data_IF_562963748468
#
_entry.id   IF_562963748468
#
_cell.length_a   1.000
_cell.length_b   1.000
_cell.length_c   1.000
_cell.angle_alpha   90.00
_cell.angle_beta   90.00
_cell.angle_gamma   90.00
#
_symmetry.space_group_name_H-M   'P 1'
#
loop_
_entity.id
_entity.type
_entity.pdbx_description
1 polymer ?
#
# COMPACT_ATOMS: atom_id res chain seq x y z
N UNK A 1 -11.04 1.11 -16.93
CA UNK A 1 -9.67 1.34 -16.45
C UNK A 1 -9.16 2.74 -15.69
N UNK A 2 -10.16 3.08 -15.09
CA UNK A 2 -9.47 4.38 -14.07
C UNK A 2 -9.49 4.08 -12.86
N UNK A 3 -10.11 2.57 -12.31
CA UNK A 3 -10.09 2.39 -11.23
C UNK A 3 -8.85 2.35 -10.36
N UNK A 4 -7.79 1.75 -11.06
CA UNK A 4 -6.27 1.32 -10.73
C UNK A 4 -5.76 3.11 -10.03
N UNK A 5 -6.36 4.08 -10.25
CA UNK A 5 -5.61 5.75 -10.04
C UNK A 5 -5.83 5.79 -8.88
N UNK A 6 -7.47 5.07 -8.09
CA UNK A 6 -7.59 4.93 -6.95
C UNK A 6 -6.63 4.52 -5.72
N UNK A 7 -5.95 3.02 -6.32
CA UNK A 7 -4.82 2.67 -5.78
C UNK A 7 -3.69 3.45 -5.82
N UNK A 8 -3.59 3.73 -6.95
CA UNK A 8 -2.05 4.38 -6.80
C UNK A 8 -2.40 5.73 -5.79
N UNK A 9 -3.87 6.66 -5.96
CA UNK A 9 -3.68 7.63 -4.83
C UNK A 9 -3.50 7.42 -3.19
N UNK A 10 -4.13 5.60 -3.08
CA UNK A 10 -4.18 5.46 -2.01
C UNK A 10 -2.48 5.01 -1.22
N UNK A 11 -2.00 4.35 -2.52
CA UNK A 11 -0.70 3.90 -1.89
C UNK A 11 0.53 5.04 -1.91
N UNK A 12 0.46 6.62 -2.57
CA UNK A 12 0.95 7.23 -2.25
C UNK A 12 0.61 8.21 -1.18
N UNK A 13 -0.62 8.55 -0.44
CA UNK A 13 -1.36 8.97 0.64
C UNK A 13 -1.12 7.72 1.50
N UNK A 14 -0.95 6.64 1.99
CA UNK A 14 -0.65 5.64 2.81
C UNK A 14 1.52 5.60 3.24
N UNK A 15 1.82 5.73 2.12
CA UNK A 15 3.19 5.82 2.14
C UNK A 15 3.68 7.06 2.99
N UNK A 16 2.82 8.75 2.41
CA UNK A 16 3.21 9.92 3.39
C UNK A 16 3.17 9.43 4.30
N UNK A 17 2.10 9.13 4.73
CA UNK A 17 1.21 9.01 6.35
C UNK A 17 2.27 8.08 7.16
N UNK A 18 2.50 6.72 6.25
CA UNK A 18 3.27 6.05 7.40
C UNK A 18 4.78 6.56 7.49
N UNK A 19 5.35 6.98 6.35
CA UNK A 19 6.67 8.35 6.67
C UNK A 19 6.47 9.35 7.34
N UNK A 20 5.19 10.00 8.01
CA UNK A 20 5.01 11.11 9.18
C UNK A 20 5.07 10.56 10.25
N UNK A 21 4.22 9.35 10.02
CA UNK A 21 4.23 8.94 11.88
C UNK A 21 5.26 8.25 12.49
N UNK A 22 5.97 7.36 11.58
CA UNK A 22 7.52 6.53 11.47
C UNK A 22 8.90 6.92 11.18
N UNK A 23 8.95 8.42 10.78
CA UNK A 23 10.42 9.03 10.31
C UNK A 23 11.44 9.07 11.26
N UNK A 24 12.47 8.20 10.59
CA UNK A 24 13.74 7.73 11.10
C UNK A 24 14.66 8.15 10.15
N UNK A 25 16.10 8.05 10.63
CA UNK A 25 17.20 9.14 9.42
C UNK A 25 17.59 7.93 8.45
N UNK A 26 17.52 6.67 8.68
CA UNK A 26 17.70 6.05 7.42
C UNK A 26 16.95 5.91 6.20
N UNK A 27 15.09 6.51 7.03
CA UNK A 27 14.27 5.83 6.06
C UNK A 27 13.88 7.24 5.16
N UNK A 28 13.71 7.11 3.61
CA UNK A 28 13.28 8.02 2.96
C UNK A 28 11.85 7.97 2.23
N UNK A 29 11.36 9.38 2.01
CA UNK A 29 10.12 9.63 1.29
C UNK A 29 9.73 8.77 -0.19
N UNK A 30 10.46 8.69 -0.86
CA UNK A 30 10.92 7.95 -2.47
C UNK A 30 10.56 6.49 -1.99
N UNK A 31 11.46 5.89 -0.66
CA UNK A 31 10.97 4.41 -0.74
C UNK A 31 9.20 4.09 0.14
N UNK A 32 9.19 5.25 1.21
CA UNK A 32 8.40 4.81 1.50
C UNK A 32 6.54 4.99 0.54
N UNK A 33 6.66 6.31 -0.16
CA UNK A 33 5.45 6.05 -1.53
C UNK A 33 5.66 4.50 -2.08
N UNK A 34 7.07 4.20 -2.32
CA UNK A 34 7.29 3.26 -3.36
C UNK A 34 6.52 2.06 -3.32
N UNK A 35 7.09 1.57 -1.30
CA UNK A 35 6.46 0.82 -1.08
C UNK A 35 4.85 0.98 -0.45
N UNK A 36 4.36 2.09 -0.31
CA UNK A 36 2.86 2.36 -0.30
C UNK A 36 2.33 2.08 -1.76
N UNK A 37 2.51 2.36 -2.30
CA UNK A 37 2.11 1.94 -4.00
C UNK A 37 2.18 0.64 -4.37
N UNK A 38 2.93 -0.19 -4.33
CA UNK A 38 3.95 -1.65 -4.21
C UNK A 38 2.54 -1.97 -3.51
N UNK A 39 2.29 -1.84 -2.77
CA UNK A 39 1.22 -2.59 -1.19
C UNK A 39 0.16 -2.45 -1.68
N UNK A 40 -0.54 -1.20 -2.44
CA UNK A 40 -1.53 -0.71 -2.57
C UNK A 40 -2.04 -1.74 -3.62
N UNK A 41 -1.21 -1.99 -4.82
CA UNK A 41 -1.50 -2.77 -5.92
C UNK A 41 -1.32 -4.41 -6.08
N UNK A 42 -0.61 -4.52 -4.94
CA UNK A 42 -0.60 -6.17 -4.63
C UNK A 42 -1.76 -5.91 -3.50
N UNK A 43 -2.03 -5.58 -2.62
CA UNK A 43 -3.18 -5.95 -1.92
C UNK A 43 -4.41 -5.32 -2.27
N UNK A 44 -4.66 -4.79 -3.60
CA UNK A 44 -5.95 -4.89 -3.91
C UNK A 44 -5.76 -5.87 -5.08
N UNK A 45 -5.22 -6.36 -5.67
CA UNK A 45 -5.30 -7.29 -6.82
C UNK A 45 -5.34 -8.84 -5.98
N UNK A 46 -4.92 -8.92 -4.41
CA UNK A 46 -5.56 -9.83 -3.62
C UNK A 46 -6.91 -9.72 -3.32
N UNK A 47 -7.32 -8.60 -2.73
CA UNK A 47 -8.76 -8.45 -2.87
C UNK A 47 -9.73 -8.70 -4.44
N UNK A 48 -8.83 -8.51 -4.98
CA UNK A 48 -10.08 -8.78 -6.41
C UNK A 48 -9.81 -10.94 -6.65
N UNK A 49 -8.97 -11.44 -6.20
CA UNK A 49 -8.40 -12.81 -6.26
C UNK A 49 -9.62 -13.50 -6.20
N UNK A 50 -9.84 -14.36 -6.95
CA UNK A 50 -11.16 -15.06 -8.09
C UNK A 50 -11.93 -16.04 -6.37
N UNK A 51 -10.92 -16.79 -5.86
CA UNK A 51 -11.34 -17.50 -4.38
C UNK A 51 -12.59 -16.47 -3.40
N UNK A 52 -11.99 -15.03 -3.53
CA UNK A 52 -12.99 -14.49 -2.67
C UNK A 52 -14.05 -13.95 -3.57
N UNK A 53 -14.25 -13.22 -4.29
CA UNK A 53 -15.51 -12.98 -5.53
C UNK A 53 -14.92 -12.94 -6.94
N UNK A 54 -15.59 -13.55 -7.62
CA UNK A 54 -15.47 -13.71 -8.92
C UNK A 54 -16.05 -12.19 -9.50
N UNK A 55 -15.26 -11.24 -9.17
CA UNK A 55 -15.68 -9.26 -10.16
C UNK A 55 -14.38 -9.10 -10.01
N UNK A 56 -13.74 -8.69 -11.31
CA UNK A 56 -11.99 -8.28 -11.45
C UNK A 56 -12.19 -6.62 -11.15
N UNK A 57 -13.44 -5.92 -10.42
CA UNK A 57 -13.70 -4.61 -10.70
C UNK A 57 -12.83 -3.91 -9.55
N UNK A 58 -11.70 -3.07 -10.08
CA UNK A 58 -10.87 -2.66 -9.24
C UNK A 58 -11.50 -1.27 -8.06
N UNK A 59 -12.76 -1.18 -8.11
CA UNK A 59 -13.41 -0.50 -7.35
C UNK A 59 -14.13 -1.30 -5.85
N UNK A 60 -14.35 -2.45 -6.35
CA UNK A 60 -15.05 -3.10 -5.63
C UNK A 60 -14.16 -3.57 -3.97
N UNK A 61 -14.94 -3.58 -2.66
CA UNK A 61 -15.10 -3.23 -1.49
C UNK A 61 -13.79 -4.07 -0.91
N UNK A 62 -13.97 -5.74 -1.93
CA UNK A 62 -12.69 -6.26 -0.98
C UNK A 62 -11.04 -5.89 -1.94
N UNK A 63 -11.03 -5.68 -2.75
CA UNK A 63 -10.43 -4.49 -3.68
C UNK A 63 -9.62 -3.54 -2.80
N UNK A 64 -10.46 -2.30 -3.04
CA UNK A 64 -10.22 -1.32 -1.73
C UNK A 64 -9.23 -1.53 -0.63
N UNK A 65 -10.10 -2.63 0.24
CA UNK A 65 -9.97 -2.98 1.74
C UNK A 65 -8.10 -3.41 1.49
N UNK A 66 -7.91 -4.82 0.50
CA UNK A 66 -6.65 -5.00 -0.10
C UNK A 66 -6.47 -3.64 -0.54
N UNK A 67 -6.21 -3.28 -0.63
CA UNK A 67 -5.38 -2.20 -1.46
C UNK A 67 -4.61 -1.17 0.04
N UNK A 68 -5.55 -0.88 0.78
CA UNK A 68 -5.36 0.09 1.47
C UNK A 68 -4.43 -0.38 3.31
N UNK A 69 -4.87 -1.48 3.08
CA UNK A 69 -4.04 -2.95 3.92
C UNK A 69 -2.63 -3.43 3.24
N UNK A 70 -2.67 -3.57 2.26
CA UNK A 70 -1.40 -3.70 1.57
C UNK A 70 -0.64 -2.47 1.19
N UNK A 71 -0.79 -1.39 1.11
CA UNK A 71 -0.63 0.12 1.30
C UNK A 71 -0.06 0.62 2.35
N UNK A 72 -0.41 0.17 3.87
CA UNK A 72 -0.46 0.50 4.87
C UNK A 72 0.68 -0.54 5.59
N UNK A 73 0.80 -1.73 5.03
CA UNK A 73 1.47 -2.85 5.72
C UNK A 73 3.17 -2.27 5.13
N UNK A 74 3.56 -2.56 3.98
CA UNK A 74 4.33 -2.48 3.07
C UNK A 74 5.31 -1.04 3.75
N UNK A 75 5.22 -0.03 3.36
CA UNK A 75 5.93 0.76 4.55
C UNK A 75 6.35 0.74 5.56
N UNK A 76 5.25 0.06 6.70
CA UNK A 76 4.96 -0.10 7.59
C UNK A 76 6.02 -0.78 8.19
N UNK A 77 6.37 -2.34 6.93
CA UNK A 77 7.42 -2.91 7.22
C UNK A 77 9.16 -2.47 7.12
N UNK A 78 8.98 -1.75 5.97
CA UNK A 78 10.25 -0.72 5.20
C UNK A 78 10.58 -0.07 7.06
N UNK A 79 9.85 0.62 7.88
CA UNK A 79 10.04 1.60 8.68
C UNK A 79 10.88 1.00 9.77
N UNK A 80 9.82 -0.40 10.21
CA UNK A 80 10.44 -1.44 11.22
C UNK A 80 11.05 -2.15 10.97
N UNK A 81 12.37 -2.28 10.03
CA UNK A 81 13.66 -2.94 9.20
C UNK A 81 14.25 -2.32 9.40
N UNK A 82 13.99 -0.72 8.42
CA UNK A 82 15.22 0.53 8.97
C UNK A 82 15.65 0.95 10.04
N UNK A 83 14.92 0.36 10.86
CA UNK A 83 14.81 1.00 12.53
C UNK A 83 15.90 -0.25 13.39
N UNK A 84 15.73 -1.35 12.80
CA UNK A 84 16.59 -2.38 13.52
C UNK A 84 17.75 -2.17 12.69
N UNK A 85 18.13 -1.92 11.39
CA UNK A 85 19.35 -1.31 11.01
C UNK A 85 20.49 -0.53 11.69
N UNK A 86 19.95 0.53 12.20
CA UNK A 86 20.65 1.49 13.29
C UNK A 86 20.82 0.89 14.82
#
# INVERSE_FOLDING_TARGET
>A
MTGFLIWLALGIVAGLVLRAVYRGPTTTAFLSVFFGVTGAFIGGMLGVAPYVTHDPTPLRTGALIGAVLGALLFPFIYHLVARKAL
#
